data_IF_167160557482
#
_entry.id   IF_167160557482
#
_cell.length_a   1.000
_cell.length_b   1.000
_cell.length_c   1.000
_cell.angle_alpha   90.00
_cell.angle_beta   90.00
_cell.angle_gamma   90.00
#
_symmetry.space_group_name_H-M   'P 1'
#
loop_
_entity.id
_entity.type
_entity.pdbx_description
1 polymer ?
#
# COMPACT_ATOMS: atom_id res chain seq x y z
N UNK A 1 14.31 4.54 4.87
CA UNK A 1 13.21 4.03 4.58
C UNK A 1 12.50 4.51 6.47
N UNK A 2 11.33 5.72 6.05
CA UNK A 2 10.87 6.00 7.65
C UNK A 2 9.48 5.78 7.45
N UNK A 3 8.65 4.68 8.06
CA UNK A 3 7.37 4.32 8.56
C UNK A 3 6.48 6.07 8.84
N UNK A 4 5.34 5.93 8.56
CA UNK A 4 4.60 6.50 9.35
C UNK A 4 3.21 6.14 9.36
N UNK A 5 2.74 6.13 10.39
CA UNK A 5 0.77 4.97 9.95
C UNK A 5 -0.01 6.31 10.36
N UNK A 6 -0.79 6.30 9.24
CA UNK A 6 -2.43 6.92 9.44
C UNK A 6 -3.46 5.83 9.93
N UNK A 7 -4.52 6.67 10.68
CA UNK A 7 -5.10 5.40 11.84
C UNK A 7 -6.49 5.39 10.39
N UNK A 8 -7.29 4.69 10.43
CA UNK A 8 -7.96 4.06 10.09
C UNK A 8 -9.71 4.61 10.68
N UNK A 9 -10.79 4.90 10.65
CA UNK A 9 -11.80 4.95 11.49
C UNK A 9 -12.71 3.56 11.87
N UNK A 10 -12.19 2.29 11.37
CA UNK A 10 -12.76 0.41 11.37
C UNK A 10 -11.73 0.23 12.33
N UNK A 11 -10.66 0.00 12.31
CA UNK A 11 -9.97 -0.64 13.17
C UNK A 11 -9.35 -1.76 12.28
N UNK A 12 -9.87 -2.20 11.13
CA UNK A 12 -9.76 -2.99 10.66
C UNK A 12 -8.44 -2.92 9.47
N UNK A 13 -7.96 -1.96 9.26
CA UNK A 13 -7.04 -1.60 8.15
C UNK A 13 -6.20 -0.65 8.97
N UNK A 14 -5.15 -0.47 8.59
CA UNK A 14 -3.89 0.35 9.03
C UNK A 14 -3.36 1.12 8.23
N UNK A 15 -3.29 2.28 7.80
CA UNK A 15 -2.40 2.99 6.38
C UNK A 15 -1.26 3.76 6.80
N UNK A 16 -0.42 2.87 6.32
CA UNK A 16 1.07 2.99 6.80
C UNK A 16 1.63 3.72 5.37
N UNK A 17 2.40 4.96 5.58
CA UNK A 17 3.41 5.69 4.67
C UNK A 17 4.54 5.17 4.91
N UNK A 18 5.28 5.33 3.66
CA UNK A 18 6.84 4.86 3.55
C UNK A 18 7.37 5.73 2.73
N UNK A 19 8.52 6.24 3.13
CA UNK A 19 9.44 7.06 2.16
C UNK A 19 10.70 6.45 2.23
N UNK A 20 11.00 6.17 0.33
CA UNK A 20 12.48 5.77 0.21
C UNK A 20 12.79 6.60 -0.56
N UNK A 21 13.58 7.27 -0.02
CA UNK A 21 14.67 8.66 -0.84
C UNK A 21 13.50 9.32 -0.79
N UNK A 22 13.51 9.80 -2.24
CA UNK A 22 12.17 10.94 -2.75
C UNK A 22 11.03 10.36 -3.22
N UNK A 23 10.69 9.05 -3.20
CA UNK A 23 9.20 8.16 -3.20
C UNK A 23 8.49 8.03 -1.88
N UNK A 24 7.34 8.41 -2.02
CA UNK A 24 6.08 8.35 -0.98
C UNK A 24 5.33 7.12 -1.70
N UNK A 25 5.05 5.59 -0.76
CA UNK A 25 4.32 4.74 -1.13
C UNK A 25 3.51 4.65 0.44
N UNK A 26 2.45 4.66 -0.11
CA UNK A 26 0.87 4.62 0.87
C UNK A 26 0.76 2.92 0.78
N UNK A 27 0.25 2.84 1.87
CA UNK A 27 -0.07 0.91 1.79
C UNK A 27 -1.16 0.94 2.69
N UNK A 28 -2.16 0.25 2.28
CA UNK A 28 -3.07 -0.09 3.57
C UNK A 28 -2.95 -1.59 3.92
N UNK A 29 -2.90 -2.10 4.86
CA UNK A 29 -2.86 -3.05 5.82
C UNK A 29 -4.25 -3.43 5.98
N UNK A 30 -4.93 -4.95 5.19
CA UNK A 30 -6.02 -5.45 5.74
C UNK A 30 -5.93 -6.64 6.09
N UNK A 31 -7.54 -7.23 7.06
CA UNK A 31 -6.98 -8.09 7.61
C UNK A 31 -8.21 -9.05 6.79
N UNK A 32 -8.25 -9.09 5.97
CA UNK A 32 -9.06 -9.91 4.99
C UNK A 32 -8.63 -10.54 3.81
N UNK A 33 -9.27 -11.63 3.37
CA UNK A 33 -9.03 -12.27 1.97
C UNK A 33 -8.77 -11.83 0.73
N UNK A 34 -9.82 -10.56 0.75
CA UNK A 34 -10.37 -10.06 -0.34
C UNK A 34 -10.55 -7.82 -0.14
N UNK A 35 -10.38 -7.32 -1.02
CA UNK A 35 -10.49 -6.16 -1.16
C UNK A 35 -11.53 -5.56 -2.05
N UNK A 36 -12.78 -4.66 -1.18
CA UNK A 36 -13.71 -4.24 -1.65
C UNK A 36 -13.57 -2.90 -2.63
N UNK A 37 -14.14 -2.72 -3.46
CA UNK A 37 -13.80 -1.07 -4.46
C UNK A 37 -13.81 -0.56 -3.76
N UNK A 38 -14.25 -0.08 -2.72
CA UNK A 38 -14.09 1.01 -1.65
C UNK A 38 -12.86 1.08 -0.99
N UNK A 39 -12.23 0.46 -0.71
CA UNK A 39 -11.27 0.16 0.14
C UNK A 39 -9.81 0.68 -0.71
N UNK A 40 -10.39 0.69 -2.30
CA UNK A 40 -9.07 0.80 -3.39
C UNK A 40 -9.36 2.58 -3.48
N UNK A 41 -10.65 2.45 -3.55
CA UNK A 41 -11.22 4.14 -3.98
C UNK A 41 -10.32 4.97 -2.30
N UNK A 42 -10.96 4.36 -1.39
CA UNK A 42 -9.95 5.01 -0.16
C UNK A 42 -8.91 5.53 -0.19
N UNK A 43 -8.34 4.55 -0.70
CA UNK A 43 -6.63 3.80 -0.86
C UNK A 43 -5.96 5.33 -1.89
N UNK A 44 -6.67 4.94 -3.33
CA UNK A 44 -6.50 6.04 -4.10
C UNK A 44 -6.54 7.72 -3.62
N UNK A 45 -7.78 8.08 -2.76
CA UNK A 45 -7.74 9.13 -2.28
C UNK A 45 -7.07 9.79 -1.38
N UNK A 46 -6.81 8.75 -0.43
CA UNK A 46 -5.25 8.91 0.51
C UNK A 46 -3.74 9.31 0.01
N UNK A 47 -3.70 8.51 -0.99
CA UNK A 47 -2.40 8.82 -2.32
C UNK A 47 -2.36 9.89 -2.36
N UNK A 48 -3.52 10.37 -3.12
CA UNK A 48 -3.33 11.59 -3.74
C UNK A 48 -3.17 12.82 -2.76
N UNK A 49 -3.38 12.45 -2.03
CA UNK A 49 -3.91 14.02 -0.40
C UNK A 49 -2.51 14.06 -0.19
N UNK A 50 -1.52 12.87 -0.08
CA UNK A 50 -0.01 12.94 0.31
C UNK A 50 0.74 12.60 -0.89
N UNK A 51 0.50 12.19 -2.03
CA UNK A 51 1.30 12.96 -2.94
C UNK A 51 1.98 11.29 -3.39
N UNK A 52 1.41 10.20 -3.08
CA UNK A 52 2.35 8.99 -2.99
C UNK A 52 1.96 8.58 -4.24
N UNK A 53 3.48 8.07 -4.61
CA UNK A 53 3.50 7.55 -6.56
C UNK A 53 3.07 6.26 -6.02
N UNK A 54 3.18 5.11 -5.49
CA UNK A 54 2.89 4.14 -5.84
C UNK A 54 1.96 4.08 -4.26
N UNK A 55 0.73 2.86 -4.58
CA UNK A 55 -0.11 2.71 -3.59
C UNK A 55 -0.07 1.26 -3.36
N UNK A 56 -0.44 0.33 -2.58
CA UNK A 56 -0.75 -0.91 -2.18
C UNK A 56 -1.82 -1.07 -1.07
N UNK A 57 -2.17 -2.53 -1.37
CA UNK A 57 -3.28 -2.77 -0.07
C UNK A 57 -2.43 -4.16 0.26
N UNK A 58 -2.53 -4.58 1.02
CA UNK A 58 -1.80 -5.36 1.74
C UNK A 58 -3.14 -6.66 2.65
N UNK A 59 -3.38 -7.78 1.91
CA UNK A 59 -4.25 -8.54 2.68
C UNK A 59 -3.95 -10.03 2.02
N UNK A 60 -4.61 -11.12 2.37
CA UNK A 60 -4.78 -12.51 2.18
C UNK A 60 -5.12 -12.80 0.94
N UNK A 61 -4.90 -12.21 0.14
CA UNK A 61 -5.35 -12.51 -0.95
C UNK A 61 -4.45 -14.29 -1.53
N UNK A 62 -5.31 -14.66 -2.29
CA UNK A 62 -4.60 -15.83 -3.26
C UNK A 62 -4.05 -15.28 -4.28
N UNK A 63 -4.36 -14.34 -4.96
CA UNK A 63 -4.27 -13.97 -6.06
C UNK A 63 -3.47 -12.68 -6.11
N UNK A 64 -2.19 -12.50 -5.68
CA UNK A 64 -1.72 -10.84 -6.05
C UNK A 64 -1.61 -10.01 -6.86
N UNK A 65 -1.89 -9.13 -7.50
CA UNK A 65 -2.15 -7.99 -8.83
C UNK A 65 -1.15 -6.70 -8.43
N UNK A 66 -0.71 -6.59 -9.52
CA UNK A 66 0.00 -5.16 -9.26
C UNK A 66 0.88 -5.24 -10.44
N UNK A 67 0.72 -3.62 -10.84
CA UNK A 67 1.05 -2.94 -11.73
C UNK A 67 2.52 -2.05 -11.51
N UNK A 68 3.16 -1.45 -11.61
CA UNK A 68 4.38 -0.82 -11.30
C UNK A 68 3.94 0.29 -10.33
N UNK A 69 2.72 0.89 -10.45
CA UNK A 69 2.21 2.05 -9.43
C UNK A 69 1.15 1.54 -8.24
N UNK A 70 0.56 0.43 -8.71
CA UNK A 70 -0.33 -0.13 -7.72
C UNK A 70 -0.45 -1.33 -7.77
N UNK A 71 -1.42 -2.45 -6.47
CA UNK A 71 -1.97 -3.37 -6.68
C UNK A 71 -1.92 -3.67 -5.52
N UNK A 72 -2.83 -5.19 -5.18
CA UNK A 72 -3.19 -5.45 -4.14
C UNK A 72 -2.15 -7.06 -4.06
N UNK A 73 -1.46 -6.82 -2.92
CA UNK A 73 -0.76 -7.70 -2.71
C UNK A 73 -0.65 -8.67 -0.86
N UNK A 74 0.06 -9.40 -1.19
CA UNK A 74 0.14 -10.23 0.56
C UNK A 74 1.52 -9.84 0.80
N UNK A 75 1.58 -9.72 2.45
CA UNK A 75 3.25 -9.17 2.74
C UNK A 75 4.24 -9.37 2.33
N UNK A 76 4.60 -10.87 1.51
CA UNK A 76 5.48 -11.40 0.90
C UNK A 76 5.83 -10.60 -0.59
N UNK A 77 4.48 -10.44 -1.02
CA UNK A 77 4.88 -9.57 -3.10
C UNK A 77 5.27 -8.37 -2.84
N UNK A 78 4.40 -7.64 -1.49
CA UNK A 78 4.85 -6.07 -0.68
C UNK A 78 6.28 -6.61 -0.61
N UNK A 79 6.91 -7.31 0.06
CA UNK A 79 8.63 -6.62 0.38
C UNK A 79 9.06 -6.80 -0.40
N UNK A 80 9.15 -7.86 -1.52
CA UNK A 80 9.61 -8.05 -2.81
C UNK A 80 9.41 -6.63 -3.28
N UNK A 81 8.39 -6.34 -3.51
CA UNK A 81 8.10 -4.70 -4.29
C UNK A 81 9.08 -3.38 -3.55
N UNK A 82 8.83 -3.60 -2.31
CA UNK A 82 9.12 -2.69 -1.81
C UNK A 82 11.00 -2.55 -1.85
N UNK A 83 11.48 -3.55 -1.58
CA UNK A 83 12.60 -3.86 -2.25
C UNK A 83 13.54 -3.41 -3.67
N UNK A 84 12.50 -3.78 -4.92
CA UNK A 84 12.21 -3.12 -6.05
C UNK A 84 12.12 -1.75 -5.99
N UNK A 85 11.43 -1.44 -5.52
CA UNK A 85 11.09 0.49 -5.19
C UNK A 85 12.54 0.87 -4.71
N UNK A 86 13.23 0.66 -3.49
CA UNK A 86 14.15 0.93 -3.10
C UNK A 86 15.47 1.16 -3.76
N UNK A 87 15.73 -0.28 -4.92
CA UNK A 87 16.74 -0.27 -5.69
C UNK A 87 16.64 0.86 -7.32
N UNK A 88 15.11 1.25 -7.37
CA UNK A 88 15.10 2.43 -8.52
C UNK A 88 15.62 3.96 -8.38
N UNK A 89 16.53 4.10 -8.40
CA UNK A 89 16.90 5.50 -8.31
C UNK A 89 17.43 6.23 -9.52
#
# INVERSE_FOLDING_TARGET
MHPSFLRTSNGYAIDLMLYAGSKTIAIEVKLAASVAPQDLARLERVADLVGAEHRYVVCQTHAPSADARRGVLTLETLIERLLRIARMR
#
